data_IF_330803069307
#
_entry.id   IF_330803069307
#
_cell.length_a   1.000
_cell.length_b   1.000
_cell.length_c   1.000
_cell.angle_alpha   90.00
_cell.angle_beta   90.00
_cell.angle_gamma   90.00
#
_symmetry.space_group_name_H-M   'P 1'
#
loop_
_entity.id
_entity.type
_entity.pdbx_description
1 polymer ?
#
# COMPACT_ATOMS: atom_id res chain seq x y z
N UNK A 1 5.85 10.83 0.69
CA UNK A 1 6.58 9.32 0.40
C UNK A 1 5.25 8.56 0.08
N UNK A 2 5.05 8.14 -1.11
CA UNK A 2 4.05 6.91 -1.34
C UNK A 2 4.80 5.51 -1.52
N UNK A 3 3.82 4.79 -0.85
CA UNK A 3 4.32 3.34 -0.97
C UNK A 3 3.94 2.14 -1.86
N UNK A 4 3.67 1.46 -2.68
CA UNK A 4 3.64 0.29 -3.61
C UNK A 4 3.04 -0.55 -2.08
N UNK A 5 2.12 -1.17 -2.43
CA UNK A 5 1.13 -2.36 -1.70
C UNK A 5 2.51 -3.47 -1.17
N UNK A 6 3.42 -3.96 -1.53
CA UNK A 6 4.53 -4.82 -1.89
C UNK A 6 5.57 -3.93 -0.66
N UNK A 7 5.84 -2.51 -0.59
CA UNK A 7 6.48 -2.22 0.52
C UNK A 7 5.93 -1.60 1.70
N UNK A 8 4.34 -1.93 1.49
CA UNK A 8 3.74 -1.56 2.96
C UNK A 8 3.48 -3.03 3.39
N UNK A 9 3.37 -3.86 2.77
CA UNK A 9 3.70 -5.26 3.89
C UNK A 9 4.48 -5.43 3.84
N UNK A 10 5.93 -5.21 3.47
CA UNK A 10 7.01 -5.27 3.88
C UNK A 10 7.46 -4.54 5.27
N UNK A 11 6.42 -3.07 5.44
CA UNK A 11 6.40 -2.34 6.47
C UNK A 11 6.13 -2.69 7.55
N UNK A 12 4.91 -3.92 7.64
CA UNK A 12 3.96 -4.15 8.65
C UNK A 12 4.57 -5.90 8.65
N UNK A 13 5.64 -6.13 8.44
CA UNK A 13 6.36 -7.67 8.56
C UNK A 13 5.07 -8.60 7.62
N UNK A 14 4.49 -8.24 6.94
CA UNK A 14 3.70 -9.44 6.14
C UNK A 14 4.04 -9.61 4.56
N UNK A 15 3.13 -10.81 3.86
CA UNK A 15 3.27 -10.88 2.58
C UNK A 15 2.18 -10.08 1.96
N UNK A 16 3.02 -9.58 0.74
CA UNK A 16 2.00 -8.48 0.09
C UNK A 16 0.69 -9.40 -0.16
N UNK A 17 0.22 -10.53 -0.71
CA UNK A 17 -0.92 -11.52 -0.50
C UNK A 17 -1.72 -11.60 0.52
N UNK A 18 -0.79 -11.36 1.66
CA UNK A 18 -2.30 -11.66 2.79
C UNK A 18 -2.48 -9.56 3.13
N UNK A 19 -1.17 -8.92 2.55
CA UNK A 19 -2.21 -7.28 3.10
C UNK A 19 -2.95 -6.94 1.78
N UNK A 20 -3.11 -7.73 0.89
CA UNK A 20 -4.09 -7.39 -0.14
C UNK A 20 -5.46 -7.85 0.42
N UNK A 21 -5.32 -9.60 0.51
CA UNK A 21 -6.75 -10.62 1.20
C UNK A 21 -6.77 -9.63 2.46
N UNK A 22 -6.45 -9.33 3.54
CA UNK A 22 -7.03 -8.27 4.83
C UNK A 22 -7.68 -7.01 3.96
N UNK A 23 -6.85 -6.62 2.96
CA UNK A 23 -7.61 -5.46 2.49
C UNK A 23 -8.76 -5.68 1.89
N UNK A 24 -8.85 -6.38 0.91
CA UNK A 24 -10.33 -6.91 0.38
C UNK A 24 -11.24 -7.34 1.20
N UNK A 25 -11.04 -8.24 2.32
CA UNK A 25 -11.92 -8.54 3.23
C UNK A 25 -12.20 -7.10 3.91
N UNK A 26 -12.03 -6.06 4.18
CA UNK A 26 -12.23 -5.19 4.90
C UNK A 26 -12.91 -3.55 4.27
N UNK A 27 -13.18 -4.23 2.83
CA UNK A 27 -13.88 -3.32 1.58
C UNK A 27 -12.53 -2.36 1.34
N UNK A 28 -11.49 -2.13 1.37
CA UNK A 28 -10.70 -1.34 0.70
C UNK A 28 -9.86 -1.05 -0.14
N UNK A 29 -9.93 -2.49 -0.68
CA UNK A 29 -9.82 -2.67 -2.15
C UNK A 29 -10.98 -3.47 -2.97
N UNK A 30 -10.77 -3.50 -4.10
CA UNK A 30 -11.52 -3.70 -5.10
C UNK A 30 -11.47 -4.86 -5.73
N UNK A 31 -12.09 -5.46 -6.64
CA UNK A 31 -11.47 -7.28 -7.75
C UNK A 31 -10.33 -6.68 -8.12
N UNK A 32 -9.84 -5.48 -8.83
CA UNK A 32 -8.43 -5.16 -9.16
C UNK A 32 -7.30 -4.70 -8.73
N UNK A 33 -7.56 -4.95 -7.34
CA UNK A 33 -6.76 -4.10 -6.30
C UNK A 33 -6.31 -2.96 -6.33
N UNK A 34 -7.30 -1.92 -6.41
CA UNK A 34 -7.76 -0.86 -6.72
C UNK A 34 -8.45 -0.08 -5.66
N UNK A 35 -8.03 1.25 -4.67
CA UNK A 35 -8.81 1.71 -3.68
C UNK A 35 -10.76 1.60 -3.98
N UNK A 36 -11.42 0.82 -3.25
CA UNK A 36 -12.91 0.75 -3.09
C UNK A 36 -13.22 1.80 -2.94
N UNK A 37 -13.43 2.62 -2.52
CA UNK A 37 -13.42 4.03 -2.09
C UNK A 37 -13.19 4.97 -2.18
N UNK A 38 -12.82 5.19 -3.31
CA UNK A 38 -10.88 6.55 -3.93
C UNK A 38 -11.53 7.59 -3.22
N UNK A 39 -12.78 8.05 -3.02
CA UNK A 39 -13.19 9.83 -2.49
C UNK A 39 -12.71 9.47 -1.14
N UNK A 40 -13.61 8.73 -0.62
CA UNK A 40 -13.81 8.18 0.63
C UNK A 40 -12.50 7.84 1.94
N UNK A 41 -11.99 7.28 1.12
CA UNK A 41 -10.35 7.02 1.55
C UNK A 41 -9.09 7.90 0.89
N UNK A 42 -9.37 9.07 -0.08
CA UNK A 42 -8.26 9.56 -0.40
C UNK A 42 -7.40 10.22 -0.02
N UNK A 43 -7.37 10.47 1.45
CA UNK A 43 -6.40 10.72 2.46
C UNK A 43 -4.99 9.90 2.45
N UNK A 44 -5.20 8.07 2.54
CA UNK A 44 -4.90 7.39 2.81
C UNK A 44 -4.32 6.14 1.85
N UNK A 45 -5.32 6.26 0.51
CA UNK A 45 -4.92 5.58 -0.40
C UNK A 45 -5.23 6.48 -1.82
N UNK A 46 -4.24 5.89 -2.87
CA UNK A 46 -4.60 6.55 -4.13
C UNK A 46 -4.27 5.80 -5.53
N UNK A 47 -4.93 5.52 -6.87
CA UNK A 47 -4.94 4.81 -7.31
C UNK A 47 -3.49 5.71 -8.25
N UNK A 48 -2.36 4.83 -8.79
CA UNK A 48 -1.16 5.20 -9.18
C UNK A 48 -1.94 4.74 -10.94
N UNK A 49 -1.84 5.55 -11.85
CA UNK A 49 -1.80 5.18 -13.34
C UNK A 49 -0.09 5.40 -13.80
N UNK A 50 0.07 4.41 -14.30
CA UNK A 50 1.46 3.96 -15.37
C UNK A 50 1.25 3.72 -16.63
N UNK A 51 2.10 4.33 -17.39
CA UNK A 51 2.16 4.04 -18.89
C UNK A 51 3.33 3.78 -19.25
N UNK A 52 3.60 2.64 -20.51
CA UNK A 52 4.85 2.15 -20.72
C UNK A 52 4.67 1.78 -22.27
N UNK A 53 5.38 1.61 -23.23
CA UNK A 53 5.70 0.99 -24.72
C UNK A 53 5.88 -0.38 -24.87
N UNK A 54 4.85 -0.98 -25.11
CA UNK A 54 5.09 -2.19 -25.64
C UNK A 54 5.18 -2.71 -27.07
N UNK A 55 6.33 -2.78 -27.74
CA UNK A 55 7.00 -2.89 -28.97
C UNK A 55 6.03 -3.17 -30.06
N UNK A 56 5.08 -4.70 -29.75
CA UNK A 56 4.02 -4.78 -30.66
C UNK A 56 2.20 -4.47 -29.99
N UNK A 57 2.58 -4.08 -28.73
CA UNK A 57 0.83 -3.44 -28.22
C UNK A 57 0.92 -1.81 -28.26
N UNK A 58 2.21 -1.25 -28.73
CA UNK A 58 1.88 0.15 -28.28
C UNK A 58 2.00 0.38 -27.18
N UNK A 59 0.96 1.63 -26.83
CA UNK A 59 0.95 2.67 -25.46
C UNK A 59 0.05 1.61 -24.60
N UNK A 60 1.01 1.14 -23.41
CA UNK A 60 0.14 0.51 -22.27
C UNK A 60 0.17 1.42 -21.03
N UNK A 61 -1.33 0.88 -21.04
CA UNK A 61 -1.42 1.53 -19.48
C UNK A 61 -1.49 0.77 -18.07
N UNK A 62 -1.42 0.63 -16.88
CA UNK A 62 -1.54 0.44 -16.05
C UNK A 62 -2.00 1.16 -14.88
N UNK A 63 -2.83 0.42 -13.60
CA UNK A 63 -3.19 0.80 -12.61
C UNK A 63 -2.51 0.21 -10.93
N UNK A 64 -2.28 1.14 -10.22
CA UNK A 64 -2.13 0.28 -8.86
C UNK A 64 -2.05 1.01 -7.88
N UNK A 65 -2.64 0.41 -6.42
CA UNK A 65 -2.94 1.29 -5.35
C UNK A 65 -1.46 1.74 -4.64
N UNK A 66 -1.35 2.70 -4.10
CA UNK A 66 -0.33 3.62 -3.30
C UNK A 66 -1.18 3.91 -2.04
N UNK A 67 -0.48 3.84 -1.03
CA UNK A 67 -0.53 3.98 0.53
C UNK A 67 0.32 5.02 1.03
N UNK A 68 -0.30 6.09 0.87
CA UNK A 68 0.40 7.45 1.10
C UNK A 68 0.65 7.53 2.85
N UNK A 69 1.27 8.30 3.11
CA UNK A 69 2.38 8.38 4.60
C UNK A 69 0.95 8.33 5.22
N UNK A 70 0.38 8.99 5.46
CA UNK A 70 -0.89 9.15 6.37
C UNK A 70 -1.16 7.51 6.65
N UNK A 71 -1.77 6.88 5.25
CA UNK A 71 -2.49 5.65 5.17
C UNK A 71 -1.79 4.45 6.40
N UNK A 72 -0.43 4.70 6.58
CA UNK A 72 0.24 3.43 6.91
C UNK A 72 -0.34 3.42 8.54
N UNK A 73 -0.70 4.35 9.69
CA UNK A 73 -1.06 4.32 10.29
C UNK A 73 -2.76 4.32 10.32
N UNK A 74 -3.39 4.45 9.63
CA UNK A 74 -4.64 4.43 9.61
C UNK A 74 -5.01 2.44 9.26
N UNK A 75 -3.95 1.79 7.64
CA UNK A 75 -4.29 0.65 7.66
C UNK A 75 -3.49 0.04 8.89
N UNK A 76 -2.75 0.05 9.82
CA UNK A 76 -2.40 -0.31 11.14
C UNK A 76 -3.55 -0.65 11.90
N UNK A 77 -4.56 0.22 11.89
CA UNK A 77 -5.68 0.22 13.08
C UNK A 77 -6.52 -0.47 12.25
N UNK A 78 -6.97 -0.47 10.68
CA UNK A 78 -7.92 -0.73 9.68
C UNK A 78 -7.75 -2.47 10.04
N UNK A 79 -6.61 -3.19 10.26
CA UNK A 79 -6.15 -4.49 9.91
C UNK A 79 -5.83 -5.09 10.96
N UNK A 80 -5.96 -4.01 11.94
CA UNK A 80 -5.55 -4.95 13.36
C UNK A 80 -3.96 -5.80 13.15
N UNK A 81 -2.86 -4.63 12.44
CA UNK A 81 -1.56 -4.60 12.19
C UNK A 81 -0.84 -3.93 13.14
N UNK A 82 0.13 -4.33 14.07
CA UNK A 82 1.40 -3.55 14.50
C UNK A 82 1.98 -3.03 13.56
N UNK A 83 2.37 -1.41 14.00
CA UNK A 83 3.66 -0.59 13.46
C UNK A 83 4.78 -1.30 14.11
N UNK A 84 5.69 -1.35 12.90
CA UNK A 84 6.79 -1.86 12.90
C UNK A 84 7.61 -0.60 14.47
N UNK A 85 8.01 -1.10 15.14
CA UNK A 85 9.23 -0.55 16.46
C UNK A 85 9.74 -0.15 15.90
N UNK A 86 10.19 1.26 16.11
CA UNK A 86 11.80 2.41 15.55
C UNK A 86 12.66 1.04 15.67
N UNK A 87 13.82 1.04 15.13
CA UNK A 87 14.89 0.80 15.75
C UNK A 87 15.37 1.08 16.82
N UNK A 88 15.75 0.55 17.84
CA UNK A 88 16.43 1.17 18.88
C UNK A 88 17.43 2.48 18.54
N UNK A 89 17.47 3.07 18.83
CA UNK A 89 18.40 4.51 18.51
C UNK A 89 20.35 4.09 19.56
N UNK A 90 20.91 2.91 18.09
CA UNK A 90 22.02 2.37 18.48
C UNK A 90 23.41 3.48 18.99
N UNK A 91 22.52 4.93 18.87
CA UNK A 91 23.84 5.94 19.42
C UNK A 91 23.93 5.93 20.65
N UNK A 92 24.07 5.32 21.15
CA UNK A 92 24.36 5.63 22.77
C UNK A 92 25.69 4.02 22.80
N UNK A 93 25.66 2.93 22.06
CA UNK A 93 26.76 2.24 22.49
C UNK A 93 27.65 2.94 22.76
N UNK A 94 28.55 3.51 23.69
CA UNK A 94 29.85 4.26 24.42
C UNK A 94 30.77 2.83 24.33
#
# INVERSE_FOLDING_TARGET
MERTLAQTAKHFGISRNELIRRMRENELLNERNLPRYPTRDREYLRTKEGKWFHPEAGMQYSESTRVKQAGIPWLAERLDLQLPTPPEDKRYAA
#
